data_IF_456811058437
#
_entry.id   IF_456811058437
#
_cell.length_a   1.000
_cell.length_b   1.000
_cell.length_c   1.000
_cell.angle_alpha   90.00
_cell.angle_beta   90.00
_cell.angle_gamma   90.00
#
_symmetry.space_group_name_H-M   'P 1'
#
loop_
_entity.id
_entity.type
_entity.pdbx_description
1 polymer ?
#
# COMPACT_ATOMS: atom_id res chain seq x y z
N UNK A 1 3.97 49.58 -0.45
CA UNK A 1 3.46 48.23 -0.04
C UNK A 1 4.24 47.45 -0.07
N UNK A 2 4.05 47.10 1.46
CA UNK A 2 5.12 46.02 1.54
C UNK A 2 4.41 44.64 1.71
N UNK A 3 5.06 43.86 1.21
CA UNK A 3 4.25 42.05 1.06
C UNK A 3 4.87 41.36 1.93
N UNK A 4 3.95 40.78 3.45
CA UNK A 4 3.86 40.17 4.00
C UNK A 4 4.65 38.42 3.80
N UNK A 5 5.43 38.14 2.90
CA UNK A 5 5.56 36.58 2.54
C UNK A 5 5.68 35.89 3.96
N UNK A 6 4.47 35.11 4.43
CA UNK A 6 4.03 34.19 5.03
C UNK A 6 4.61 33.08 4.35
N UNK A 7 6.15 32.76 5.68
CA UNK A 7 6.66 31.72 5.77
C UNK A 7 5.67 30.06 6.30
N UNK A 8 5.71 29.28 5.02
CA UNK A 8 5.33 28.08 5.78
C UNK A 8 5.98 27.63 6.65
N UNK A 9 4.94 27.26 7.89
CA UNK A 9 5.66 26.34 9.26
C UNK A 9 6.41 25.04 8.50
N UNK A 10 7.83 25.06 8.47
CA UNK A 10 8.32 23.39 8.29
C UNK A 10 8.17 22.51 8.87
N UNK A 11 7.16 21.36 8.44
CA UNK A 11 7.00 20.34 9.13
C UNK A 11 8.17 19.86 9.90
N UNK A 12 9.10 20.12 9.43
CA UNK A 12 10.16 18.73 9.82
C UNK A 12 10.67 19.50 10.83
N UNK A 13 10.82 20.93 11.79
CA UNK A 13 10.84 21.66 13.21
C UNK A 13 10.17 20.76 14.03
N UNK A 14 8.78 20.75 13.49
CA UNK A 14 8.10 20.23 15.37
C UNK A 14 8.04 18.88 15.31
N UNK A 15 8.47 18.06 14.22
CA UNK A 15 9.03 16.84 13.73
C UNK A 15 10.13 16.97 14.70
N UNK A 16 11.19 17.08 14.33
CA UNK A 16 12.66 17.26 15.45
C UNK A 16 12.75 17.31 16.42
N UNK A 17 11.45 18.25 17.19
CA UNK A 17 11.48 18.49 18.65
C UNK A 17 11.00 17.97 19.39
N UNK A 18 9.76 17.07 18.79
CA UNK A 18 8.90 15.36 19.06
C UNK A 18 9.93 14.30 19.58
N UNK A 19 11.07 14.21 18.40
CA UNK A 19 11.76 12.88 18.53
C UNK A 19 12.83 13.53 19.40
N UNK A 20 13.46 14.73 19.91
CA UNK A 20 14.61 15.05 20.97
C UNK A 20 13.56 15.05 22.08
N UNK A 21 12.47 15.19 22.29
CA UNK A 21 11.36 15.30 23.26
C UNK A 21 11.74 13.89 24.30
N UNK A 22 11.22 12.84 22.98
CA UNK A 22 10.85 11.43 23.40
C UNK A 22 12.32 11.12 23.55
N UNK A 23 13.26 11.61 22.89
CA UNK A 23 14.96 10.59 23.13
C UNK A 23 15.05 11.16 24.38
N UNK A 24 15.02 12.35 24.79
CA UNK A 24 15.15 12.88 26.21
C UNK A 24 14.50 12.36 27.37
N UNK A 25 13.29 12.15 27.42
CA UNK A 25 12.21 11.24 28.11
C UNK A 25 12.45 9.89 28.58
N UNK A 26 12.95 8.85 27.04
CA UNK A 26 13.06 7.90 27.42
C UNK A 26 15.18 7.01 27.45
N UNK A 27 15.66 8.49 27.84
CA UNK A 27 17.09 8.25 27.96
C UNK A 27 17.40 7.53 26.54
N UNK A 28 16.91 7.70 25.57
CA UNK A 28 17.31 7.16 24.23
C UNK A 28 17.97 7.66 23.31
N UNK A 29 18.72 6.92 22.20
CA UNK A 29 19.39 8.25 21.27
C UNK A 29 18.39 8.42 20.09
N UNK A 30 18.21 9.57 19.75
CA UNK A 30 17.29 10.97 19.03
C UNK A 30 17.00 9.69 17.63
N UNK A 31 17.69 8.60 16.74
CA UNK A 31 17.74 8.11 16.52
C UNK A 31 16.97 6.44 16.76
N UNK A 32 16.74 6.14 18.27
CA UNK A 32 15.88 5.27 18.88
C UNK A 32 14.40 6.34 18.69
N UNK A 33 14.64 6.79 19.96
CA UNK A 33 12.94 7.78 19.48
C UNK A 33 12.65 8.23 17.98
N UNK A 34 13.13 8.33 16.97
CA UNK A 34 12.62 8.77 15.71
C UNK A 34 12.38 7.67 15.27
N UNK A 35 12.93 6.06 15.76
CA UNK A 35 12.18 4.96 15.44
C UNK A 35 10.67 4.43 16.25
N UNK A 36 10.94 5.08 17.18
CA UNK A 36 9.65 4.80 18.31
C UNK A 36 8.60 5.37 17.46
N UNK A 37 9.04 7.11 17.03
CA UNK A 37 7.73 7.28 16.54
C UNK A 37 7.20 7.16 15.18
N UNK A 38 8.11 6.56 14.47
CA UNK A 38 7.64 6.24 13.26
C UNK A 38 6.75 4.57 12.88
N UNK A 39 6.95 4.17 14.34
CA UNK A 39 6.40 2.63 14.47
C UNK A 39 4.86 3.54 14.91
N UNK A 40 5.01 3.81 16.40
CA UNK A 40 3.94 4.52 16.89
C UNK A 40 2.97 5.21 15.83
N UNK A 41 3.80 6.19 15.01
CA UNK A 41 3.14 6.86 13.79
C UNK A 41 2.13 5.89 12.63
N UNK A 42 2.68 4.51 12.43
CA UNK A 42 1.83 3.96 11.45
C UNK A 42 1.05 3.03 12.68
N UNK A 43 1.09 2.97 14.22
CA UNK A 43 0.08 2.05 14.55
C UNK A 43 -1.24 3.67 14.98
N UNK A 44 -0.92 4.65 15.53
CA UNK A 44 -1.36 5.69 15.12
C UNK A 44 -2.62 5.87 14.01
N UNK A 45 -1.79 5.45 12.58
CA UNK A 45 -2.64 5.60 11.26
C UNK A 45 -3.49 4.91 11.22
N UNK A 46 -3.52 3.36 11.69
CA UNK A 46 -4.45 2.30 11.87
C UNK A 46 -5.65 2.38 13.06
N UNK A 47 -4.74 2.85 13.99
CA UNK A 47 -6.08 2.92 15.34
C UNK A 47 -7.19 4.57 15.04
N UNK A 48 -6.41 5.45 14.35
CA UNK A 48 -7.57 6.55 13.61
C UNK A 48 -8.50 6.00 12.90
N UNK A 49 -7.95 5.01 12.03
CA UNK A 49 -9.38 4.34 10.94
C UNK A 49 -10.16 3.55 11.89
N UNK A 50 -9.61 2.49 12.54
CA UNK A 50 -10.60 2.26 13.79
C UNK A 50 -11.50 2.77 14.19
N UNK A 51 -10.87 3.75 15.07
CA UNK A 51 -11.82 4.79 15.97
C UNK A 51 -13.02 5.82 14.87
N UNK A 52 -13.25 5.56 13.38
CA UNK A 52 -14.26 6.27 12.65
C UNK A 52 -14.99 5.92 13.14
N UNK A 53 -16.05 6.82 12.96
CA UNK A 53 -17.79 6.21 13.27
C UNK A 53 -18.30 5.45 12.05
N UNK A 54 -18.79 4.47 12.78
CA UNK A 54 -19.44 3.59 11.89
C UNK A 54 -20.19 4.01 10.45
N UNK A 55 -20.58 5.26 10.26
CA UNK A 55 -21.03 5.41 8.68
C UNK A 55 -19.98 5.66 8.05
N UNK A 56 -18.95 6.24 8.53
CA UNK A 56 -17.62 6.58 7.70
C UNK A 56 -16.72 5.18 7.91
N UNK A 57 -16.55 3.74 8.57
CA UNK A 57 -16.30 2.97 8.02
C UNK A 57 -16.92 2.13 6.80
N UNK A 58 -18.48 1.96 6.67
CA UNK A 58 -19.39 1.40 6.07
C UNK A 58 -19.02 1.89 4.61
N UNK A 59 -18.94 3.51 4.39
CA UNK A 59 -18.40 3.87 3.29
C UNK A 59 -17.22 3.25 2.77
N UNK A 60 -16.01 3.38 3.60
CA UNK A 60 -15.02 2.55 3.05
C UNK A 60 -14.63 1.26 2.89
N UNK A 61 -16.14 1.22 3.56
CA UNK A 61 -16.21 -0.43 3.04
C UNK A 61 -16.56 -0.85 1.86
N UNK A 62 -17.33 0.00 1.34
CA UNK A 62 -18.42 0.01 0.12
C UNK A 62 -17.38 0.50 -1.20
N UNK A 63 -16.61 1.73 -0.50
CA UNK A 63 -15.72 1.98 -1.59
C UNK A 63 -14.70 0.90 -1.83
N UNK A 64 -13.93 0.41 -0.43
CA UNK A 64 -13.51 -1.48 -0.96
C UNK A 64 -13.49 -2.21 -1.68
N UNK A 65 -15.29 -2.88 -2.01
CA UNK A 65 -15.57 -3.66 -2.68
C UNK A 65 -15.70 -3.29 -3.84
N UNK A 66 -15.29 -2.18 -4.47
CA UNK A 66 -16.19 -1.78 -5.54
C UNK A 66 -14.71 -1.73 -6.45
N UNK A 67 -14.76 -2.80 -7.46
CA UNK A 67 -13.82 -3.64 -8.29
C UNK A 67 -13.15 -3.16 -9.32
N UNK A 68 -12.54 -2.95 -9.81
CA UNK A 68 -10.88 -2.73 -9.32
C UNK A 68 -10.95 -1.32 -8.98
N UNK A 69 -11.72 -0.07 -9.57
CA UNK A 69 -10.95 1.08 -9.04
C UNK A 69 -10.92 1.47 -7.55
N UNK A 70 -11.91 0.86 -6.95
CA UNK A 70 -12.93 1.17 -5.36
C UNK A 70 -11.58 0.72 -4.60
N UNK A 71 -11.14 -0.65 -4.96
CA UNK A 71 -10.41 -1.40 -4.33
C UNK A 71 -8.77 -1.15 -3.97
N UNK A 72 -8.23 -0.23 -5.22
CA UNK A 72 -6.95 0.50 -5.50
C UNK A 72 -6.94 1.59 -4.90
N UNK A 73 -7.93 2.34 -4.79
CA UNK A 73 -7.99 3.39 -3.85
C UNK A 73 -8.01 3.08 -2.50
N UNK A 74 -8.91 2.41 -1.70
CA UNK A 74 -9.20 2.09 -0.63
C UNK A 74 -7.98 1.94 0.40
N UNK A 75 -7.15 0.42 -0.39
CA UNK A 75 -5.47 0.04 -0.10
C UNK A 75 -4.28 1.58 -0.21
N UNK A 76 -4.75 2.35 -1.68
CA UNK A 76 -3.75 3.24 -1.47
C UNK A 76 -3.81 4.41 -0.53
N UNK A 77 -5.09 4.54 0.34
CA UNK A 77 -5.09 5.18 1.78
C UNK A 77 -5.37 4.78 2.53
N UNK A 78 -5.27 3.84 3.16
CA UNK A 78 -5.14 2.62 4.16
C UNK A 78 -3.74 2.93 4.14
N UNK A 79 -2.77 2.34 3.01
CA UNK A 79 -1.35 2.34 3.47
C UNK A 79 -0.55 3.88 2.46
N UNK A 80 -0.62 4.57 3.45
CA UNK A 80 -0.12 5.98 3.03
C UNK A 80 1.80 6.37 3.04
N UNK A 81 2.53 6.62 2.44
CA UNK A 81 3.56 6.73 2.04
C UNK A 81 4.08 6.86 3.67
N UNK A 82 4.93 5.96 4.08
CA UNK A 82 5.89 5.54 4.91
C UNK A 82 7.33 5.83 4.65
N UNK A 83 7.85 6.83 5.33
CA UNK A 83 9.76 6.98 5.73
C UNK A 83 9.66 6.19 6.54
N UNK A 84 10.84 5.43 6.26
CA UNK A 84 12.02 4.41 7.44
C UNK A 84 13.42 4.49 7.07
N UNK A 85 14.14 4.60 8.16
CA UNK A 85 15.65 4.17 7.43
C UNK A 85 15.95 3.46 6.30
N UNK A 86 15.37 2.43 5.86
CA UNK A 86 15.80 2.02 4.37
C UNK A 86 15.03 2.58 3.40
N UNK A 87 14.58 3.69 4.09
CA UNK A 87 14.30 4.73 2.38
C UNK A 87 12.34 4.87 2.32
N UNK A 88 11.79 5.00 1.29
CA UNK A 88 10.54 5.48 1.39
C UNK A 88 9.79 4.03 1.03
N UNK A 89 8.63 3.75 1.69
CA UNK A 89 7.87 2.75 1.46
C UNK A 89 6.81 3.07 0.75
N UNK A 90 5.68 2.37 0.24
CA UNK A 90 4.42 2.84 0.15
C UNK A 90 4.26 3.97 -1.19
N UNK A 91 5.31 4.34 -1.57
CA UNK A 91 5.25 5.00 -2.31
C UNK A 91 5.25 4.92 -4.11
N UNK A 92 4.78 5.92 -5.14
CA UNK A 92 4.61 5.57 -6.32
C UNK A 92 3.37 6.81 -6.91
N UNK A 93 3.73 7.78 -7.75
CA UNK A 93 2.94 8.89 -8.10
C UNK A 93 1.45 7.93 -8.88
N UNK A 94 1.52 7.15 -9.28
CA UNK A 94 0.47 6.05 -10.59
C UNK A 94 0.38 4.77 -9.25
N UNK A 95 0.43 4.27 -7.64
CA UNK A 95 0.26 3.37 -7.16
C UNK A 95 -1.33 2.72 -7.68
N UNK A 96 -1.76 3.74 -7.27
CA UNK A 96 -3.37 3.50 -7.14
C UNK A 96 -3.36 2.49 -8.70
N UNK A 97 -3.05 3.82 -9.57
CA UNK A 97 -3.90 2.88 -11.03
C UNK A 97 -2.57 1.81 -11.35
N UNK A 98 -2.06 1.65 -11.08
CA UNK A 98 -0.95 -0.05 -10.86
C UNK A 98 -1.81 -1.15 -10.26
N UNK A 99 -2.04 -0.60 -8.89
CA UNK A 99 -3.01 -1.60 -8.25
C UNK A 99 -4.53 -1.98 -9.30
N UNK A 100 -5.28 -0.91 -9.76
CA UNK A 100 -6.34 -1.03 -10.31
C UNK A 100 -5.71 -1.71 -11.45
N UNK A 101 -4.95 -1.67 -12.28
CA UNK A 101 -4.16 -2.29 -13.31
C UNK A 101 -4.16 -3.97 -13.36
N UNK A 102 -3.91 -4.01 -12.13
CA UNK A 102 -3.12 -5.50 -11.92
C UNK A 102 -4.38 -6.33 -11.38
N UNK A 103 -5.26 -5.67 -10.71
CA UNK A 103 -6.51 -6.36 -10.54
C UNK A 103 -7.21 -6.46 -11.63
N UNK A 104 -7.46 -5.17 -12.53
CA UNK A 104 -8.33 -5.72 -14.04
C UNK A 104 -7.82 -7.02 -14.64
N UNK A 105 -6.41 -7.07 -14.84
CA UNK A 105 -5.49 -8.21 -14.80
C UNK A 105 -6.12 -9.95 -14.31
N UNK A 106 -5.98 -9.59 -13.32
CA UNK A 106 -6.44 -11.00 -12.62
C UNK A 106 -7.82 -11.22 -13.24
N UNK A 107 -8.79 -10.17 -13.00
CA UNK A 107 -10.48 -10.30 -13.31
C UNK A 107 -10.48 -10.97 -14.87
N UNK A 108 -9.44 -10.37 -15.66
CA UNK A 108 -9.31 -10.95 -17.38
C UNK A 108 -9.12 -12.00 -17.31
N UNK A 109 -7.79 -12.68 -16.61
CA UNK A 109 -7.34 -13.92 -16.76
C UNK A 109 -7.98 -14.94 -16.06
N UNK A 110 -8.70 -14.66 -14.77
CA UNK A 110 -8.94 -15.38 -13.82
C UNK A 110 -10.21 -14.71 -13.07
N UNK A 111 -11.26 -14.84 -13.89
CA UNK A 111 -12.51 -14.58 -14.02
C UNK A 111 -13.01 -15.22 -12.57
N UNK A 112 -13.01 -16.49 -12.10
CA UNK A 112 -13.06 -17.21 -10.90
C UNK A 112 -12.64 -16.66 -9.53
N UNK A 113 -11.46 -15.70 -10.20
CA UNK A 113 -10.85 -15.01 -8.83
C UNK A 113 -11.85 -13.97 -8.28
N UNK A 114 -12.58 -13.13 -8.74
CA UNK A 114 -13.85 -12.17 -8.24
C UNK A 114 -14.48 -12.83 -7.07
N UNK A 115 -14.79 -12.22 -6.01
CA UNK A 115 -16.03 -12.45 -5.02
C UNK A 115 -16.86 -12.11 -5.74
N UNK A 116 -17.86 -13.34 -4.89
CA UNK A 116 -19.68 -12.88 -5.30
C UNK A 116 -20.19 -11.68 -5.27
N UNK A 117 -20.84 -11.46 -5.81
CA UNK A 117 -21.76 -9.90 -5.99
C UNK A 117 -22.41 -10.09 -4.45
N UNK A 118 -22.98 -10.50 -3.98
CA UNK A 118 -23.85 -11.01 -2.87
C UNK A 118 -22.89 -10.53 -1.27
N UNK A 119 -21.97 -11.66 -1.70
CA UNK A 119 -20.48 -11.75 -0.70
C UNK A 119 -20.32 -10.20 -0.24
N UNK A 120 -19.42 -9.88 -1.83
CA UNK A 120 -19.50 -7.91 -1.55
C UNK A 120 -19.66 -7.28 -1.30
N UNK A 121 -21.68 -6.97 -1.53
CA UNK A 121 -22.43 -6.45 -1.40
C UNK A 121 -23.10 -6.84 0.63
N UNK A 122 -22.58 -7.99 1.34
CA UNK A 122 -23.07 -7.91 2.28
C UNK A 122 -21.60 -7.46 3.28
N UNK A 123 -20.57 -7.57 3.02
CA UNK A 123 -19.61 -7.27 3.53
C UNK A 123 -18.86 -5.95 3.50
N UNK A 124 -19.95 -5.31 2.22
CA UNK A 124 -19.40 -3.58 2.17
C UNK A 124 -20.33 -2.40 3.55
N UNK A 125 -21.61 -3.27 3.94
CA UNK A 125 -22.59 -3.05 4.77
C UNK A 125 -22.34 -2.91 6.14
N UNK A 126 -20.50 -4.13 6.43
CA UNK A 126 -20.62 -4.56 7.81
C UNK A 126 -19.58 -3.33 8.18
N UNK A 127 -18.97 -2.29 7.90
CA UNK A 127 -17.89 -1.50 8.19
C UNK A 127 -16.88 -2.32 8.95
N UNK A 128 -16.25 -3.36 8.59
CA UNK A 128 -15.29 -4.26 8.84
C UNK A 128 -14.30 -4.32 8.02
N UNK A 129 -13.06 -3.63 7.53
CA UNK A 129 -12.15 -3.42 6.80
C UNK A 129 -11.99 -5.29 6.36
N UNK A 130 -10.88 -5.90 7.70
CA UNK A 130 -10.79 -6.93 7.71
C UNK A 130 -11.54 -8.45 7.11
N UNK A 131 -12.86 -7.92 7.10
CA UNK A 131 -14.27 -9.31 6.32
C UNK A 131 -13.72 -8.43 5.05
N UNK A 132 -13.64 -7.46 4.30
CA UNK A 132 -13.64 -7.27 2.80
C UNK A 132 -12.22 -7.85 2.56
N UNK A 133 -10.93 -7.78 3.25
CA UNK A 133 -9.49 -8.01 3.34
C UNK A 133 -9.53 -9.57 2.79
N UNK A 134 -10.15 -10.35 4.17
CA UNK A 134 -10.80 -11.64 3.62
C UNK A 134 -11.33 -12.02 2.85
N UNK A 135 -12.13 -11.69 2.44
CA UNK A 135 -13.44 -12.02 1.23
C UNK A 135 -12.34 -11.46 -0.30
N UNK A 136 -11.47 -10.81 -0.39
CA UNK A 136 -10.66 -10.50 -1.60
C UNK A 136 -9.45 -11.35 -1.65
N UNK A 137 -8.87 -12.03 -0.65
CA UNK A 137 -7.75 -12.50 -0.09
C UNK A 137 -7.23 -12.98 -0.76
N UNK A 138 -7.72 -13.85 -2.06
CA UNK A 138 -7.66 -14.38 -3.42
C UNK A 138 -7.24 -13.68 -4.66
N UNK A 139 -7.89 -12.74 -4.55
CA UNK A 139 -7.73 -11.69 -5.82
C UNK A 139 -6.44 -11.03 -5.52
N UNK A 140 -6.57 -10.47 -4.38
CA UNK A 140 -5.27 -9.93 -3.92
C UNK A 140 -3.88 -10.59 -4.05
N UNK A 141 -3.98 -11.73 -3.80
CA UNK A 141 -2.79 -12.51 -3.98
C UNK A 141 -2.43 -12.87 -5.03
N UNK A 142 -3.36 -13.14 -5.74
CA UNK A 142 -3.29 -13.56 -7.49
C UNK A 142 -2.41 -12.14 -8.18
N UNK A 143 -3.16 -10.38 -7.79
CA UNK A 143 -2.36 -9.16 -8.07
C UNK A 143 -1.59 -9.41 -7.49
N UNK A 144 -1.22 -9.77 -6.82
CA UNK A 144 0.24 -9.90 -5.64
C UNK A 144 1.83 -10.55 -6.61
N UNK A 145 1.09 -11.94 -6.97
CA UNK A 145 1.69 -12.65 -7.93
C UNK A 145 2.45 -12.53 -8.92
N UNK A 146 1.62 -11.38 -9.91
CA UNK A 146 1.99 -10.89 -11.03
C UNK A 146 2.93 -9.86 -10.92
N UNK A 147 3.32 -9.51 -9.86
CA UNK A 147 4.21 -8.52 -9.46
C UNK A 147 5.56 -9.41 -9.32
N UNK A 148 5.73 -10.67 -9.35
CA UNK A 148 7.08 -11.30 -9.32
C UNK A 148 7.48 -11.82 -10.66
N UNK A 149 6.76 -11.69 -12.16
CA UNK A 149 6.86 -11.07 -13.27
C UNK A 149 7.69 -10.46 -13.59
N UNK A 150 8.81 -10.93 -14.60
CA UNK A 150 9.44 -9.63 -15.30
C UNK A 150 8.45 -8.62 -15.86
N UNK A 151 9.04 -7.02 -15.69
CA UNK A 151 8.16 -5.84 -15.96
C UNK A 151 7.73 -5.94 -17.02
N UNK A 152 8.35 -6.50 -18.41
CA UNK A 152 8.21 -6.86 -20.05
C UNK A 152 7.05 -7.79 -19.84
N UNK A 153 6.85 -8.79 -19.25
CA UNK A 153 6.18 -9.69 -19.75
C UNK A 153 4.59 -9.21 -18.47
N UNK A 154 4.92 -8.31 -17.33
CA UNK A 154 3.78 -8.09 -16.76
C UNK A 154 3.05 -6.82 -17.72
N UNK A 155 3.71 -5.92 -18.22
CA UNK A 155 3.61 -4.87 -19.20
C UNK A 155 2.60 -5.43 -20.38
N UNK A 156 2.58 -6.34 -21.21
CA UNK A 156 2.16 -7.39 -21.93
C UNK A 156 0.71 -8.02 -21.44
N UNK A 157 0.47 -8.32 -20.35
CA UNK A 157 -0.63 -8.89 -19.78
C UNK A 157 -1.79 -7.73 -19.23
N UNK A 158 -1.30 -6.77 -19.35
CA UNK A 158 -1.91 -5.28 -18.41
C UNK A 158 -2.45 -5.35 -19.58
N UNK A 159 -1.43 -4.85 -20.64
CA UNK A 159 -2.21 -4.15 -22.48
C UNK A 159 -3.04 -5.04 -22.76
N UNK A 160 -2.86 -6.28 -23.00
CA UNK A 160 -4.25 -7.35 -23.43
C UNK A 160 -5.35 -7.02 -22.47
N UNK A 161 -5.23 -7.17 -21.21
CA UNK A 161 -6.68 -6.87 -20.37
C UNK A 161 -7.04 -5.64 -20.69
N UNK A 162 -6.54 -4.51 -20.64
CA UNK A 162 -7.52 -3.74 -20.94
C UNK A 162 -7.53 -3.46 -22.36
N UNK A 163 -7.16 -3.82 -22.79
CA UNK A 163 -7.81 -4.18 -24.84
C UNK A 163 -8.82 -5.00 -24.67
N UNK A 164 -8.87 -6.12 -24.44
CA UNK A 164 -10.20 -7.07 -23.96
C UNK A 164 -11.07 -6.26 -23.20
N UNK A 165 -10.57 -5.45 -22.18
CA UNK A 165 -11.81 -4.81 -20.87
C UNK A 165 -12.58 -3.61 -22.53
N UNK A 166 -12.02 -3.17 -22.92
CA UNK A 166 -12.30 -1.65 -23.87
C UNK A 166 -13.45 -2.30 -24.67
N UNK A 167 -13.61 -3.54 -25.24
CA UNK A 167 -14.48 -4.34 -25.99
C UNK A 167 -15.81 -5.24 -25.26
N UNK A 168 -15.69 -4.96 -23.98
CA UNK A 168 -16.29 -5.78 -23.00
C UNK A 168 -17.63 -5.17 -23.34
N UNK A 169 -18.97 -5.83 -22.76
CA UNK A 169 -20.76 -5.64 -22.98
C UNK A 169 -20.86 -4.96 -22.01
N UNK A 170 -20.54 -5.09 -21.00
CA UNK A 170 -20.84 -4.01 -19.71
C UNK A 170 -19.49 -3.12 -19.98
N UNK A 171 -20.49 -1.80 -19.60
CA UNK A 171 -19.95 -0.33 -20.28
C UNK A 171 -19.27 -0.02 -19.01
N UNK A 172 -19.51 -0.42 -17.87
CA UNK A 172 -18.49 -0.36 -16.39
C UNK A 172 -16.97 -1.21 -16.71
N UNK A 173 -16.83 -1.67 -17.34
CA UNK A 173 -15.44 -2.51 -17.29
C UNK A 173 -15.60 -1.76 -18.69
N UNK A 174 -15.98 -1.53 -19.58
CA UNK A 174 -15.49 -0.91 -20.47
C UNK A 174 -14.86 0.55 -20.13
N UNK A 175 -15.59 1.50 -19.31
CA UNK A 175 -15.11 3.08 -19.35
C UNK A 175 -13.76 2.65 -18.02
N UNK A 176 -13.94 2.13 -17.54
CA UNK A 176 -12.40 1.17 -16.79
C UNK A 176 -11.80 1.21 -17.13
N UNK A 177 -11.52 0.21 -18.13
CA UNK A 177 -10.11 -0.19 -19.08
C UNK A 177 -9.99 0.73 -19.85
N UNK A 178 -10.75 1.59 -20.99
CA UNK A 178 -10.53 2.92 -21.82
C UNK A 178 -9.74 3.55 -20.74
N UNK A 179 -9.92 4.08 -19.38
CA UNK A 179 -9.09 5.03 -18.92
C UNK A 179 -8.26 4.35 -17.96
N UNK A 180 -8.02 3.69 -18.13
CA UNK A 180 -6.90 2.87 -17.54
C UNK A 180 -5.46 2.40 -18.83
N UNK A 181 -6.29 2.19 -19.97
CA UNK A 181 -5.63 1.85 -21.05
C UNK A 181 -5.05 3.39 -21.41
N UNK A 182 -5.49 4.49 -20.92
CA UNK A 182 -5.14 5.85 -21.61
C UNK A 182 -3.90 5.95 -20.51
N UNK A 183 -4.41 5.94 -19.65
CA UNK A 183 -3.35 6.24 -18.20
C UNK A 183 -1.76 5.52 -18.25
N UNK A 184 -1.90 3.91 -18.86
CA UNK A 184 -1.13 3.12 -19.51
C UNK A 184 0.18 4.13 -20.18
N UNK A 185 -0.54 4.40 -20.83
CA UNK A 185 0.52 5.60 -22.64
C UNK A 185 1.21 6.50 -21.38
N UNK A 186 0.49 7.33 -20.70
CA UNK A 186 1.18 8.94 -20.13
C UNK A 186 1.76 8.81 -19.15
N UNK A 187 2.06 7.76 -18.03
CA UNK A 187 2.71 7.60 -17.10
C UNK A 187 3.75 6.67 -17.13
N UNK A 188 5.11 6.96 -16.44
CA UNK A 188 5.77 5.92 -16.12
C UNK A 188 5.52 5.09 -15.02
N UNK A 189 4.56 4.37 -14.89
CA UNK A 189 4.34 3.59 -13.66
C UNK A 189 5.09 3.06 -13.45
N UNK A 190 6.28 2.46 -14.36
CA UNK A 190 7.45 1.98 -13.54
C UNK A 190 7.90 1.96 -12.38
N UNK A 191 7.96 3.20 -11.36
CA UNK A 191 8.20 3.85 -10.25
C UNK A 191 7.42 3.81 -9.22
N UNK A 192 6.27 3.06 -9.85
CA UNK A 192 4.84 2.73 -9.16
C UNK A 192 4.68 1.37 -8.46
N UNK A 193 6.04 0.25 -9.34
CA UNK A 193 5.70 -0.96 -8.78
C UNK A 193 6.17 -1.53 -7.57
N UNK A 194 7.08 -1.19 -7.23
CA UNK A 194 7.21 -1.13 -5.79
C UNK A 194 6.50 -0.99 -4.71
N UNK A 195 6.07 0.62 -4.87
CA UNK A 195 4.62 0.97 -4.19
C UNK A 195 3.91 0.08 -3.77
N UNK A 196 3.19 -0.48 -5.27
CA UNK A 196 1.94 -1.45 -4.89
C UNK A 196 2.18 -3.28 -4.31
N UNK A 197 3.55 -3.40 -4.64
CA UNK A 197 3.85 -4.90 -4.51
C UNK A 197 4.44 -4.30 -2.71
N UNK A 198 4.41 -3.55 -1.94
CA UNK A 198 4.99 -3.47 -0.48
C UNK A 198 3.08 -2.99 0.04
N UNK A 199 2.05 -2.47 -0.38
CA UNK A 199 0.87 -2.25 -0.21
C UNK A 199 0.29 -3.66 -0.03
N UNK A 200 0.07 -4.77 -1.22
CA UNK A 200 -0.14 -5.73 -1.14
C UNK A 200 0.79 -7.01 -0.21
N UNK A 201 1.94 -6.94 0.04
CA UNK A 201 2.51 -7.28 1.02
C UNK A 201 2.12 -7.39 2.45
N UNK A 202 1.48 -5.45 2.97
CA UNK A 202 1.58 -5.42 4.22
C UNK A 202 0.10 -5.84 4.49
N UNK A 203 -0.87 -5.63 3.33
CA UNK A 203 -1.85 -6.59 3.37
C UNK A 203 -2.48 -7.87 3.73
N UNK A 204 -1.15 -9.06 2.75
CA UNK A 204 -1.42 -10.16 2.85
C UNK A 204 -1.15 -10.88 4.22
N UNK A 205 0.06 -9.59 4.64
CA UNK A 205 0.55 -10.62 5.64
C UNK A 205 -0.09 -10.79 7.20
N UNK A 206 -1.13 -9.40 7.30
CA UNK A 206 -1.58 -9.64 8.18
C UNK A 206 -2.43 -11.13 9.09
N UNK A 207 -2.64 -11.45 8.37
CA UNK A 207 -3.55 -12.88 8.67
C UNK A 207 -2.85 -13.57 9.50
N UNK A 208 -1.15 -13.28 9.25
CA UNK A 208 -0.53 -14.51 9.70
C UNK A 208 0.56 -13.97 10.43
N UNK A 209 0.01 -12.94 10.97
CA UNK A 209 1.03 -11.81 12.15
C UNK A 209 2.27 -11.84 11.80
N UNK A 210 2.56 -11.66 9.93
CA UNK A 210 3.58 -11.56 9.64
C UNK A 210 4.26 -9.92 9.77
N UNK A 211 5.39 -10.04 9.51
CA UNK A 211 6.29 -8.73 9.40
C UNK A 211 5.75 -7.50 7.93
N UNK A 212 5.01 -7.10 8.14
CA UNK A 212 4.47 -6.31 7.17
C UNK A 212 5.70 -5.60 6.93
N UNK A 213 5.91 -4.78 4.84
CA UNK A 213 6.80 -3.84 4.78
C UNK A 213 6.75 -2.60 5.98
N UNK A 214 8.37 -2.01 6.22
CA UNK A 214 8.58 -0.85 7.34
C UNK A 214 8.83 -1.75 8.84
N UNK A 215 8.56 -2.94 8.95
CA UNK A 215 9.02 -3.46 10.22
C UNK A 215 10.25 -3.69 10.35
N UNK A 216 10.71 -3.63 11.64
CA UNK A 216 11.88 -3.84 11.95
C UNK A 216 12.41 -5.31 12.47
N UNK A 217 13.64 -5.74 11.63
CA UNK A 217 14.55 -6.58 11.95
C UNK A 217 15.30 -6.74 12.75
N UNK A 218 16.47 -8.05 12.99
CA UNK A 218 17.57 -7.69 14.09
C UNK A 218 18.28 -6.88 12.87
N UNK A 219 18.64 -5.37 12.82
CA UNK A 219 19.85 -4.49 11.95
C UNK A 219 19.12 -4.29 10.63
N UNK A 220 17.55 -4.94 10.39
CA UNK A 220 17.00 -4.54 8.97
C UNK A 220 15.40 -4.21 9.02
N UNK A 221 15.12 -3.70 8.03
CA UNK A 221 13.50 -3.23 7.83
C UNK A 221 13.29 -4.16 6.58
N UNK A 222 11.98 -4.85 6.66
CA UNK A 222 11.36 -5.77 5.97
C UNK A 222 11.02 -4.50 4.69
N UNK A 223 11.16 -4.63 3.67
CA UNK A 223 11.01 -3.78 2.11
C UNK A 223 10.06 -4.34 1.49
N UNK A 224 9.95 -5.98 1.46
CA UNK A 224 9.14 -6.59 0.49
C UNK A 224 9.17 -8.23 1.10
N UNK A 225 7.87 -9.11 0.70
CA UNK A 225 7.48 -10.41 1.37
C UNK A 225 7.59 -11.55 0.03
N UNK A 226 8.05 -12.32 0.27
CA UNK A 226 7.70 -13.57 -0.74
C UNK A 226 6.94 -14.66 -0.77
N UNK A 227 5.83 -14.99 -1.72
CA UNK A 227 4.54 -15.39 -1.32
C UNK A 227 4.69 -16.76 -2.34
N UNK A 228 4.07 -18.14 -1.94
CA UNK A 228 3.17 -18.82 -2.82
C UNK A 228 2.05 -18.67 -3.37
N UNK A 229 1.37 -19.19 -4.12
CA UNK A 229 0.19 -19.31 -4.47
C UNK A 229 -1.01 -19.23 -3.03
N UNK A 230 -0.65 -19.70 -2.22
CA UNK A 230 -1.23 -19.78 -0.96
C UNK A 230 -0.75 -19.95 0.51
N UNK A 231 -1.64 -19.93 1.88
CA UNK A 231 -0.68 -19.89 2.54
C UNK A 231 0.11 -18.54 2.97
N UNK A 232 1.16 -18.98 4.49
CA UNK A 232 1.56 -17.66 5.05
C UNK A 232 3.22 -17.38 4.13
N UNK A 233 3.64 -16.15 4.26
CA UNK A 233 5.39 -15.72 4.08
C UNK A 233 5.88 -16.83 4.01
N UNK A 234 6.62 -17.07 2.79
CA UNK A 234 8.12 -17.96 2.38
C UNK A 234 9.29 -17.60 2.89
N UNK A 235 9.47 -16.03 2.50
CA UNK A 235 10.63 -15.18 2.68
C UNK A 235 10.27 -13.88 3.12
N UNK A 236 11.02 -12.88 3.69
CA UNK A 236 11.31 -11.41 3.70
C UNK A 236 12.44 -10.77 2.95
N UNK A 237 12.07 -9.92 1.73
CA UNK A 237 13.27 -9.02 1.40
C UNK A 237 13.45 -8.12 2.89
N UNK A 238 14.97 -8.22 2.91
CA UNK A 238 15.40 -7.12 4.12
C UNK A 238 16.39 -5.71 3.23
N UNK A 239 16.12 -4.84 3.99
CA UNK A 239 17.06 -3.54 3.76
C UNK A 239 17.87 -3.57 5.26
N UNK A 240 19.13 -3.92 4.96
CA UNK A 240 20.70 -3.85 6.05
C UNK A 240 20.16 -2.45 6.07
N UNK A 241 20.12 -1.58 7.70
CA UNK A 241 19.95 -0.09 7.95
C UNK A 241 21.75 -0.12 8.14
N UNK A 242 22.47 0.88 7.74
CA UNK A 242 24.08 1.23 7.77
C UNK A 242 24.34 1.18 9.09
N UNK A 243 25.27 -0.03 9.81
CA UNK A 243 25.39 0.95 11.32
C UNK A 243 26.32 2.51 11.10
N UNK A 244 25.97 3.13 11.68
CA UNK A 244 26.34 4.58 11.92
C UNK A 244 27.57 4.09 12.39
N UNK A 245 28.69 5.00 11.37
CA UNK A 245 30.19 5.07 11.59
C UNK A 245 30.23 5.87 13.28
N UNK A 246 30.80 5.10 13.47
CA UNK A 246 31.20 5.76 14.83
C UNK A 246 32.00 7.16 14.59
N UNK A 247 31.51 8.65 15.49
CA UNK A 247 33.05 9.10 15.35
C UNK A 247 33.85 8.55 15.76
N UNK A 248 35.12 8.44 15.03
CA UNK A 248 36.36 8.00 15.23
C UNK A 248 36.76 9.28 16.56
N UNK A 249 36.87 9.06 17.22
CA UNK A 249 37.21 9.76 19.11
C UNK A 249 38.54 11.00 18.40
N UNK A 250 38.88 12.57 18.57
CA UNK A 250 39.59 12.63 18.62
C UNK A 250 39.80 13.43 19.62
#
# INVERSE_FOLDING_TARGET
MTGTKRRHPVPDRARRRAIRALAAQLGVAYSVAARLLANEHRQLLFAEREQRGFHSRVRDTRDAVDLPLGRAAHLTARFPRLLTPAGVLYSGPGRQTVLAMLYTTVLHESPSSRPAAEELSWVAELGEEAAVDITCSALDRAARLLLDDDSWHLWTRIDAALTAGSHNQDRRVRDVAITLGRELRTVSLRGSLPGARQTLDALLVEPYEGHAPGARLRGATVIGVRWQQSGPPTAYETRTTAPKAEPLGV
#
